data_IF_798619381082
#
_entry.id   IF_798619381082
#
_cell.length_a   1.000
_cell.length_b   1.000
_cell.length_c   1.000
_cell.angle_alpha   90.00
_cell.angle_beta   90.00
_cell.angle_gamma   90.00
#
_symmetry.space_group_name_H-M   'P 1'
#
loop_
_entity.id
_entity.type
_entity.pdbx_description
1 polymer ?
#
# COMPACT_ATOMS: atom_id res chain seq x y z
N UNK A 1 0.04 -11.60 26.65
CA UNK A 1 0.60 -10.44 26.30
C UNK A 1 1.45 -10.49 27.42
N UNK A 2 3.05 -10.05 26.81
CA UNK A 2 4.15 -10.21 27.25
C UNK A 2 4.30 -8.89 28.68
N UNK A 3 5.02 -9.13 29.78
CA UNK A 3 5.37 -7.66 30.14
C UNK A 3 6.24 -6.78 29.41
N UNK A 4 6.95 -7.24 28.49
CA UNK A 4 7.86 -6.22 27.87
C UNK A 4 7.17 -5.64 26.50
N UNK A 5 6.08 -6.21 26.06
CA UNK A 5 4.99 -5.37 25.16
C UNK A 5 4.44 -4.49 26.19
N UNK A 6 4.06 -4.13 27.06
CA UNK A 6 3.37 -3.44 28.40
C UNK A 6 4.64 -2.15 28.53
N UNK A 7 6.19 -2.68 28.89
CA UNK A 7 6.87 -1.71 28.83
C UNK A 7 7.14 -0.75 28.02
N UNK A 8 7.18 -1.11 26.22
CA UNK A 8 7.55 -0.63 25.59
C UNK A 8 6.07 0.34 24.72
N UNK A 9 5.22 -0.01 25.45
CA UNK A 9 3.71 1.21 24.83
C UNK A 9 3.88 2.16 26.31
N UNK A 10 4.55 2.25 26.93
CA UNK A 10 4.09 3.18 28.28
C UNK A 10 5.72 4.29 27.94
N UNK A 11 6.73 3.39 27.60
CA UNK A 11 8.13 3.96 26.95
C UNK A 11 7.64 5.16 25.71
N UNK A 12 6.90 4.66 24.86
CA UNK A 12 6.89 5.40 23.34
C UNK A 12 5.51 6.78 23.61
N UNK A 13 4.68 6.24 24.83
CA UNK A 13 3.78 7.23 25.04
C UNK A 13 4.21 8.12 25.69
N UNK A 14 5.65 8.00 26.47
CA UNK A 14 5.84 8.94 27.80
C UNK A 14 6.71 10.10 27.05
N UNK A 15 7.58 9.30 25.88
CA UNK A 15 8.50 10.15 25.17
C UNK A 15 7.47 11.45 24.13
N UNK A 16 6.12 11.29 24.22
CA UNK A 16 5.05 12.08 23.15
C UNK A 16 5.72 12.33 22.07
N UNK A 17 6.27 11.24 21.13
CA UNK A 17 6.53 11.36 19.81
C UNK A 17 5.54 12.17 18.64
N UNK A 18 5.86 12.78 17.60
CA UNK A 18 5.03 13.28 16.89
C UNK A 18 4.70 11.89 15.61
N UNK A 19 6.29 11.18 15.18
CA UNK A 19 6.45 10.10 14.50
C UNK A 19 7.03 9.12 15.17
N UNK A 20 6.51 7.87 14.87
CA UNK A 20 7.09 6.86 15.07
C UNK A 20 7.77 5.58 13.84
N UNK A 21 8.81 5.33 13.97
CA UNK A 21 9.55 4.91 12.97
C UNK A 21 9.25 3.40 13.30
N UNK A 22 9.22 2.23 12.58
CA UNK A 22 8.83 0.89 13.08
C UNK A 22 9.82 -0.14 11.90
N UNK A 23 10.26 -1.18 12.09
CA UNK A 23 9.87 -2.09 11.12
C UNK A 23 9.04 -3.27 11.21
N UNK A 24 8.10 -4.20 10.56
CA UNK A 24 7.59 -4.72 10.79
C UNK A 24 8.28 -6.19 10.91
N UNK A 25 9.26 -6.25 10.36
CA UNK A 25 9.97 -8.08 10.85
C UNK A 25 10.66 -7.83 12.07
N UNK A 26 10.96 -6.73 12.34
CA UNK A 26 11.09 -6.81 14.17
C UNK A 26 10.16 -7.54 15.24
N UNK A 27 8.91 -7.75 14.50
CA UNK A 27 8.13 -8.61 15.59
C UNK A 27 7.63 -9.94 14.87
N UNK A 28 7.28 -10.94 15.73
CA UNK A 28 6.82 -12.46 15.60
C UNK A 28 5.95 -12.53 14.30
N UNK A 29 4.90 -12.28 14.78
CA UNK A 29 3.52 -11.69 14.13
C UNK A 29 3.41 -10.92 13.61
N UNK A 30 2.71 -10.69 12.42
CA UNK A 30 1.84 -9.32 11.81
C UNK A 30 1.18 -8.57 12.73
N UNK A 31 0.09 -9.58 13.66
CA UNK A 31 -0.63 -8.95 14.54
C UNK A 31 -0.34 -8.74 15.68
N UNK A 32 0.85 -9.06 16.36
CA UNK A 32 1.48 -8.33 17.50
C UNK A 32 1.98 -6.71 17.19
N UNK A 33 2.54 -6.71 15.97
CA UNK A 33 2.94 -5.33 15.68
C UNK A 33 1.38 -4.05 15.49
N UNK A 34 0.38 -4.82 14.90
CA UNK A 34 -0.44 -4.10 14.61
C UNK A 34 -1.11 -3.57 15.85
N UNK A 35 -1.33 -4.34 16.84
CA UNK A 35 -1.43 -4.41 18.19
C UNK A 35 -0.90 -3.55 19.22
N UNK A 36 0.30 -3.72 19.48
CA UNK A 36 1.39 -2.50 19.72
C UNK A 36 1.02 -0.76 19.02
N UNK A 37 0.98 -0.85 17.71
CA UNK A 37 0.45 0.03 17.05
C UNK A 37 -1.27 0.99 17.54
N UNK A 38 -1.92 0.05 17.36
CA UNK A 38 -3.35 0.60 18.00
C UNK A 38 -2.94 1.07 19.25
N UNK A 39 -2.65 0.08 20.26
CA UNK A 39 -2.41 0.52 21.52
C UNK A 39 -1.43 1.68 21.76
N UNK A 40 -0.62 1.82 21.17
CA UNK A 40 0.14 3.25 21.57
C UNK A 40 -0.96 4.16 20.87
N UNK A 41 -1.48 3.98 20.09
CA UNK A 41 -2.24 5.39 19.39
C UNK A 41 -3.55 5.53 19.58
N UNK A 42 -3.88 4.92 20.47
CA UNK A 42 -5.30 4.79 21.58
C UNK A 42 -4.71 5.45 23.27
N UNK A 43 -3.49 5.26 23.35
CA UNK A 43 -2.61 6.10 24.46
C UNK A 43 -2.44 7.06 24.65
N UNK A 44 -1.61 7.13 23.18
CA UNK A 44 -1.07 8.65 23.17
C UNK A 44 -2.17 9.96 23.29
N UNK A 45 -1.57 10.77 23.97
CA UNK A 45 -2.27 12.32 23.70
C UNK A 45 -2.64 13.39 22.74
N UNK A 46 -1.19 12.66 21.71
CA UNK A 46 -0.41 13.64 20.45
C UNK A 46 -1.22 12.26 19.05
N UNK A 47 -1.34 13.29 18.31
CA UNK A 47 -1.89 11.75 16.53
C UNK A 47 -0.42 11.13 16.79
N UNK A 48 -0.27 10.38 17.06
CA UNK A 48 1.31 9.96 16.52
C UNK A 48 1.17 9.16 15.36
N UNK A 49 1.98 9.58 14.17
CA UNK A 49 2.12 9.24 13.03
C UNK A 49 2.98 8.31 12.90
N UNK A 50 3.07 6.85 12.35
CA UNK A 50 3.50 5.93 12.03
C UNK A 50 4.12 5.76 10.36
N UNK A 51 5.36 5.21 10.90
CA UNK A 51 6.43 5.19 9.40
C UNK A 51 6.82 3.92 9.29
N UNK A 52 6.51 3.37 8.40
CA UNK A 52 7.10 2.15 8.07
C UNK A 52 8.40 2.02 7.07
N UNK A 53 9.68 1.53 7.72
CA UNK A 53 10.87 1.57 7.33
C UNK A 53 11.36 -0.37 6.77
N UNK A 54 11.80 -0.24 5.99
CA UNK A 54 12.02 -1.35 5.20
C UNK A 54 13.42 -1.42 4.81
N UNK A 55 14.18 -2.36 4.52
CA UNK A 55 15.33 -2.44 4.13
C UNK A 55 15.30 -2.71 2.21
N UNK A 56 14.54 -3.80 2.02
CA UNK A 56 13.78 -4.44 0.58
C UNK A 56 12.52 -4.67 0.92
N UNK A 57 11.75 -3.97 -0.27
CA UNK A 57 10.53 -4.06 -0.83
C UNK A 57 9.65 -5.31 -0.12
N UNK A 58 10.67 -6.80 -0.71
CA UNK A 58 10.50 -7.82 -0.47
C UNK A 58 11.77 -8.49 -0.05
N UNK A 59 11.76 -9.10 1.66
CA UNK A 59 10.43 -9.86 2.48
C UNK A 59 9.79 -8.22 3.43
N UNK A 60 10.51 -7.12 3.20
CA UNK A 60 10.04 -5.86 4.34
C UNK A 60 8.27 -5.63 4.13
N UNK A 61 7.62 -6.00 3.18
CA UNK A 61 5.93 -5.59 3.01
C UNK A 61 5.31 -7.28 3.30
N UNK A 62 5.74 -8.40 3.41
CA UNK A 62 5.38 -9.40 2.83
C UNK A 62 4.92 -9.66 4.21
N UNK A 63 5.01 -9.54 5.44
CA UNK A 63 4.93 -9.48 6.70
C UNK A 63 2.89 -8.90 6.74
N UNK A 64 3.15 -7.94 6.36
CA UNK A 64 1.91 -6.89 6.41
C UNK A 64 1.40 -7.27 5.81
N UNK A 65 1.22 -7.58 4.40
CA UNK A 65 0.36 -8.27 3.48
C UNK A 65 -0.45 -9.30 3.61
N UNK A 66 -0.01 -10.09 4.75
CA UNK A 66 -0.98 -10.85 5.54
C UNK A 66 -2.66 -10.33 6.25
N UNK A 67 -2.18 -9.41 6.30
CA UNK A 67 -2.98 -8.22 7.33
C UNK A 67 -4.51 -7.70 6.20
N UNK A 68 -3.66 -7.42 4.97
CA UNK A 68 -4.96 -7.58 3.49
C UNK A 68 -4.97 -5.73 3.82
N UNK A 69 -3.18 -5.02 4.31
CA UNK A 69 -3.57 -3.52 4.12
C UNK A 69 -4.24 -2.39 2.70
N UNK A 70 -4.71 -1.71 2.67
CA UNK A 70 -5.35 -0.90 1.69
C UNK A 70 -4.04 -0.28 1.36
N UNK A 71 -3.11 -0.20 0.64
CA UNK A 71 -2.20 0.45 0.04
C UNK A 71 -2.86 1.73 -1.07
N UNK A 72 -2.75 3.14 -0.34
CA UNK A 72 -2.85 4.53 -1.18
C UNK A 72 -2.21 4.59 -2.02
N UNK A 73 -2.38 4.97 -3.44
CA UNK A 73 -1.12 5.79 -3.93
C UNK A 73 -1.24 7.18 -4.33
N UNK A 74 -0.44 7.73 -5.17
CA UNK A 74 0.22 9.40 -4.71
C UNK A 74 -1.14 9.53 -6.01
N UNK A 75 -1.65 8.91 -6.97
CA UNK A 75 -2.93 9.38 -7.24
C UNK A 75 -3.67 9.10 -6.77
N UNK A 76 -4.03 8.91 -5.66
CA UNK A 76 -5.49 8.45 -4.70
C UNK A 76 -6.06 7.60 -4.95
N UNK A 77 -5.45 6.78 -5.88
CA UNK A 77 -6.16 5.46 -5.62
C UNK A 77 -5.87 4.28 -4.93
N UNK A 78 -6.62 3.16 -4.30
CA UNK A 78 -6.83 3.12 -3.06
C UNK A 78 -6.79 1.46 -3.67
N UNK A 79 -6.01 0.47 -3.03
CA UNK A 79 -6.17 -1.50 -3.75
C UNK A 79 -5.67 -1.94 -2.08
N UNK A 80 -6.85 -3.02 -2.23
CA UNK A 80 -6.27 -4.36 -1.03
C UNK A 80 -5.49 -5.20 -1.55
N UNK A 81 -4.45 -5.16 -0.81
CA UNK A 81 -2.92 -5.81 -1.31
C UNK A 81 -3.07 -7.35 -0.68
N UNK A 82 -2.65 -8.08 -0.73
CA UNK A 82 -2.74 -9.24 -0.41
C UNK A 82 -1.01 -10.06 -0.70
N UNK A 83 -0.63 -9.69 -1.97
CA UNK A 83 0.49 -10.48 -2.66
C UNK A 83 1.21 -9.31 -2.76
N UNK A 84 2.91 -10.12 -2.80
CA UNK A 84 3.57 -9.08 -3.26
C UNK A 84 3.95 -8.76 -4.47
N UNK A 85 3.62 -10.05 -5.29
CA UNK A 85 3.91 -9.69 -6.50
C UNK A 85 3.54 -8.34 -7.58
N UNK A 86 2.40 -8.30 -6.43
CA UNK A 86 1.42 -6.95 -7.04
C UNK A 86 2.77 -5.82 -6.68
N UNK A 87 3.93 -6.22 -6.26
CA UNK A 87 4.74 -4.93 -5.83
C UNK A 87 6.16 -4.88 -6.47
N UNK A 88 6.21 -4.24 -7.12
CA UNK A 88 7.04 -3.96 -8.11
C UNK A 88 8.76 -3.08 -7.50
N UNK A 89 9.22 -4.07 -7.71
CA UNK A 89 10.92 -3.65 -7.13
C UNK A 89 11.83 -2.77 -8.17
N UNK A 90 11.19 -2.73 -9.39
CA UNK A 90 12.00 -1.53 -10.37
C UNK A 90 10.88 -1.12 -10.63
N UNK A 91 11.03 0.07 -11.89
CA UNK A 91 11.11 1.11 -12.61
C UNK A 91 10.41 0.37 -13.54
N UNK A 92 9.26 0.09 -14.07
CA UNK A 92 8.68 0.23 -15.46
C UNK A 92 8.62 1.24 -16.15
N UNK A 93 9.08 1.89 -16.95
CA UNK A 93 8.91 3.18 -17.57
C UNK A 93 8.00 3.42 -18.44
N UNK A 94 7.59 2.65 -18.94
CA UNK A 94 5.91 2.76 -19.35
C UNK A 94 4.97 1.16 -19.59
N UNK A 95 4.21 1.16 -19.11
CA UNK A 95 3.36 0.05 -19.38
C UNK A 95 1.79 0.82 -20.06
N UNK A 96 1.69 -0.11 -21.51
CA UNK A 96 0.88 0.70 -21.78
C UNK A 96 -0.55 0.03 -21.26
N UNK A 97 -1.70 0.97 -21.29
CA UNK A 97 -2.85 0.82 -20.79
C UNK A 97 -3.90 0.17 -21.86
N UNK A 98 -3.50 -1.36 -21.79
CA UNK A 98 -4.19 -2.42 -22.48
C UNK A 98 -5.47 -2.73 -21.88
N UNK A 99 -6.39 -2.21 -22.20
CA UNK A 99 -7.99 -2.96 -22.10
C UNK A 99 -8.19 -4.43 -22.59
N UNK A 100 -9.18 -4.66 -21.52
CA UNK A 100 -9.38 -6.09 -21.47
C UNK A 100 -10.57 -6.59 -22.14
N UNK A 101 -11.82 -5.38 -22.44
CA UNK A 101 -12.83 -5.15 -22.99
C UNK A 101 -13.99 -6.40 -22.54
N UNK A 102 -14.48 -7.49 -23.68
CA UNK A 102 -14.83 -8.51 -24.04
C UNK A 102 -14.46 -9.53 -24.21
N UNK A 103 -12.80 -10.10 -24.07
CA UNK A 103 -12.56 -10.93 -24.38
C UNK A 103 -12.22 -12.35 -23.54
N UNK A 104 -12.90 -11.77 -21.90
CA UNK A 104 -13.34 -12.95 -21.57
C UNK A 104 -14.60 -12.63 -21.12
N UNK A 105 -15.60 -13.92 -20.72
CA UNK A 105 -16.78 -13.21 -20.19
C UNK A 105 -16.75 -13.77 -18.49
N UNK A 106 -15.90 -14.75 -18.12
CA UNK A 106 -15.62 -15.29 -16.61
C UNK A 106 -14.64 -15.04 -16.25
N UNK A 107 -13.79 -14.97 -14.93
CA UNK A 107 -12.63 -15.65 -14.17
C UNK A 107 -12.92 -16.26 -13.09
N UNK A 108 -12.24 -17.52 -13.11
CA UNK A 108 -12.26 -18.12 -11.82
C UNK A 108 -11.07 -17.70 -11.30
N UNK A 109 -10.81 -17.25 -10.06
CA UNK A 109 -9.74 -16.73 -9.23
C UNK A 109 -10.19 -16.64 -8.18
N UNK A 110 -8.78 -16.93 -7.03
CA UNK A 110 -8.77 -17.11 -5.45
C UNK A 110 -8.77 -15.51 -5.51
N UNK A 111 -9.90 -15.15 -4.35
CA UNK A 111 -10.02 -13.82 -4.22
C UNK A 111 -8.77 -13.30 -3.23
N UNK A 112 -9.11 -11.88 -2.37
CA UNK A 112 -8.08 -11.51 -1.15
C UNK A 112 -8.08 -12.67 -0.03
N UNK A 113 -9.76 -13.01 0.13
CA UNK A 113 -10.16 -13.80 1.46
C UNK A 113 -9.30 -15.22 1.19
N UNK A 114 -8.95 -15.52 -0.04
CA UNK A 114 -8.64 -17.29 -0.09
C UNK A 114 -9.62 -17.99 -0.50
N UNK A 115 -10.54 -17.21 -1.38
CA UNK A 115 -11.78 -17.89 -1.84
C UNK A 115 -11.93 -18.01 -3.13
N UNK A 116 -12.36 -19.16 -3.89
CA UNK A 116 -12.56 -19.04 -5.17
C UNK A 116 -13.95 -18.44 -5.30
N UNK A 117 -13.47 -17.38 -6.41
CA UNK A 117 -14.97 -16.98 -7.16
C UNK A 117 -15.19 -17.53 -8.80
N UNK A 118 -16.05 -16.81 -9.26
CA UNK A 118 -16.31 -16.85 -10.40
C UNK A 118 -17.09 -15.89 -11.04
N UNK A 119 -16.48 -14.74 -11.81
CA UNK A 119 -16.75 -13.85 -11.99
C UNK A 119 -16.78 -13.12 -13.48
N UNK A 120 -17.73 -12.06 -13.99
CA UNK A 120 -17.63 -11.77 -14.98
C UNK A 120 -17.00 -9.92 -14.84
N UNK A 121 -16.32 -9.30 -16.19
CA UNK A 121 -15.57 -8.26 -15.73
C UNK A 121 -16.46 -6.94 -15.12
N UNK A 122 -17.70 -7.49 -15.10
CA UNK A 122 -18.64 -6.00 -14.54
C UNK A 122 -19.02 -6.78 -12.87
N UNK A 123 -18.92 -7.92 -12.68
CA UNK A 123 -19.58 -8.68 -11.45
C UNK A 123 -17.81 -7.93 -10.41
N UNK A 124 -16.56 -8.19 -10.80
CA UNK A 124 -15.42 -7.69 -10.49
C UNK A 124 -15.51 -6.34 -10.13
N UNK A 125 -15.30 -6.44 -8.38
CA UNK A 125 -15.21 -5.05 -7.63
C UNK A 125 -14.46 -3.90 -7.90
N UNK A 126 -15.41 -2.68 -7.93
CA UNK A 126 -14.29 -1.78 -8.83
C UNK A 126 -12.92 -1.66 -7.54
N UNK A 127 -11.91 -1.38 -7.79
CA UNK A 127 -10.59 -1.09 -7.39
C UNK A 127 -9.96 -2.13 -6.81
N UNK A 128 -10.41 -3.12 -7.91
CA UNK A 128 -9.80 -4.68 -7.03
C UNK A 128 -8.67 -4.91 -7.91
N UNK A 129 -7.27 -5.51 -7.34
CA UNK A 129 -6.13 -5.92 -8.49
C UNK A 129 -6.19 -7.57 -8.14
N UNK A 130 -6.51 -8.02 -9.23
CA UNK A 130 -6.25 -9.53 -9.04
C UNK A 130 -4.79 -10.29 -9.71
N UNK A 131 -4.00 -10.57 -8.62
CA UNK A 131 -2.52 -11.07 -9.21
C UNK A 131 -3.08 -12.05 -9.87
N UNK A 132 -2.21 -12.33 -11.49
CA UNK A 132 -2.38 -13.06 -12.32
C UNK A 132 -2.22 -14.23 -11.72
N UNK A 133 -1.50 -15.01 -10.93
CA UNK A 133 -0.88 -16.47 -10.79
C UNK A 133 -2.18 -16.85 -9.58
N UNK A 134 -3.30 -15.88 -9.52
CA UNK A 134 -4.62 -16.17 -8.79
C UNK A 134 -5.36 -16.39 -9.58
N UNK A 135 -5.39 -16.13 -10.49
CA UNK A 135 -6.33 -16.83 -11.92
C UNK A 135 -6.60 -18.39 -12.09
N UNK A 136 -7.29 -19.04 -11.97
CA UNK A 136 -6.75 -20.48 -12.53
C UNK A 136 -7.70 -20.90 -14.00
N UNK A 137 -8.24 -19.56 -14.46
CA UNK A 137 -9.26 -20.23 -15.58
C UNK A 137 -9.62 -18.78 -16.11
N UNK A 138 -10.01 -18.62 -17.34
CA UNK A 138 -10.25 -17.81 -18.15
C UNK A 138 -11.57 -17.77 -19.10
N UNK A 139 -12.35 -17.83 -18.96
CA UNK A 139 -13.52 -18.08 -19.97
C UNK A 139 -13.88 -17.31 -21.47
N UNK A 140 -13.25 -17.76 -22.42
CA UNK A 140 -14.10 -16.52 -23.66
C UNK A 140 -14.99 -17.08 -24.26
N UNK A 141 -15.14 -16.22 -25.16
CA UNK A 141 -16.24 -16.60 -26.16
C UNK A 141 -16.44 -18.16 -26.86
N UNK A 142 -15.16 -18.86 -27.16
CA UNK A 142 -14.79 -19.80 -27.70
C UNK A 142 -14.70 -20.83 -27.15
N UNK A 143 -14.08 -20.86 -26.15
CA UNK A 143 -13.57 -21.86 -25.10
C UNK A 143 -13.15 -21.35 -23.41
N UNK A 144 -13.38 -21.94 -22.59
CA UNK A 144 -12.42 -21.49 -21.46
C UNK A 144 -11.29 -22.34 -21.85
N UNK A 145 -9.75 -21.30 -21.31
CA UNK A 145 -7.89 -21.62 -21.62
C UNK A 145 -7.12 -21.41 -20.22
N UNK A 146 -6.43 -21.82 -20.53
CA UNK A 146 -5.21 -21.84 -19.64
C UNK A 146 -5.26 -19.40 -19.05
N UNK A 147 -4.94 -19.36 -18.16
CA UNK A 147 -4.39 -17.90 -18.30
C UNK A 147 -3.49 -17.41 -18.76
N UNK A 148 -2.40 -18.45 -18.98
CA UNK A 148 -0.67 -17.75 -19.77
C UNK A 148 -1.20 -17.87 -21.30
N UNK A 149 -1.93 -19.13 -21.63
CA UNK A 149 -2.26 -18.99 -22.99
C UNK A 149 -3.13 -18.13 -23.34
N UNK A 150 -4.00 -17.79 -22.84
CA UNK A 150 -4.70 -16.81 -22.79
C UNK A 150 -4.13 -15.10 -23.03
N UNK A 151 -3.21 -14.92 -22.26
CA UNK A 151 -2.49 -13.61 -22.28
C UNK A 151 -1.77 -13.82 -23.50
N UNK A 152 -0.62 -14.76 -23.45
CA UNK A 152 0.15 -14.73 -24.77
C UNK A 152 -0.57 -15.12 -26.24
N UNK A 153 -2.23 -15.23 -26.55
CA UNK A 153 -2.79 -14.81 -27.60
C UNK A 153 -3.36 -13.77 -27.61
N UNK A 154 -3.64 -13.04 -26.67
CA UNK A 154 -4.24 -11.43 -26.33
C UNK A 154 -3.32 -10.49 -27.14
N UNK A 155 -1.98 -11.00 -26.38
CA UNK A 155 -1.05 -9.61 -26.86
C UNK A 155 -0.54 -9.59 -28.20
N UNK A 156 -0.64 -11.58 -28.76
CA UNK A 156 -0.06 -11.30 -29.78
C UNK A 156 -1.05 -10.75 -30.90
N UNK A 157 -2.20 -11.04 -30.40
CA UNK A 157 -3.50 -10.11 -31.42
C UNK A 157 -3.34 -8.60 -31.34
N UNK A 158 -2.85 -8.04 -31.03
CA UNK A 158 -2.45 -6.50 -31.01
C UNK A 158 -0.72 -6.43 -30.63
N UNK A 159 -0.52 -6.76 -31.60
CA UNK A 159 1.36 -6.28 -31.86
C UNK A 159 2.16 -6.71 -30.90
N UNK A 160 1.90 -7.00 -29.72
CA UNK A 160 2.98 -6.90 -29.01
C UNK A 160 3.49 -6.47 -28.03
N UNK A 161 2.28 -5.27 -27.96
CA UNK A 161 2.19 -3.68 -27.32
C UNK A 161 3.13 -3.85 -25.82
N UNK A 162 3.23 -5.32 -25.20
CA UNK A 162 3.51 -5.41 -23.93
C UNK A 162 4.34 -6.82 -24.14
N UNK A 163 5.19 -7.12 -23.13
CA UNK A 163 5.34 -8.61 -23.00
C UNK A 163 4.46 -9.67 -21.72
N UNK A 164 4.20 -10.73 -22.17
CA UNK A 164 3.73 -11.42 -20.83
C UNK A 164 4.21 -11.35 -19.51
N UNK A 165 5.45 -11.55 -19.55
CA UNK A 165 6.47 -11.52 -18.33
C UNK A 165 5.91 -9.64 -17.62
N UNK A 166 5.88 -8.74 -18.06
CA UNK A 166 5.46 -7.56 -17.16
C UNK A 166 4.11 -7.28 -16.85
N UNK A 167 3.19 -8.42 -16.92
CA UNK A 167 1.63 -8.45 -16.83
C UNK A 167 1.74 -9.43 -15.35
N UNK A 168 1.26 -8.40 -14.25
CA UNK A 168 1.53 -8.99 -13.07
C UNK A 168 0.25 -9.01 -12.30
N UNK A 169 -1.32 -8.19 -12.71
CA UNK A 169 -2.47 -8.71 -12.69
C UNK A 169 -3.43 -8.57 -13.71
N UNK A 170 -4.53 -8.08 -13.21
CA UNK A 170 -5.89 -7.58 -13.67
C UNK A 170 -6.39 -6.45 -12.97
N UNK A 171 -6.76 -5.51 -13.27
CA UNK A 171 -6.87 -3.93 -12.38
C UNK A 171 -8.33 -3.68 -13.17
N UNK A 172 -9.20 -3.88 -11.85
CA UNK A 172 -10.88 -3.10 -12.51
C UNK A 172 -10.79 -1.96 -11.82
N UNK A 173 -11.20 -1.31 -12.91
CA UNK A 173 -11.37 0.45 -13.14
C UNK A 173 -12.96 0.57 -13.16
N UNK A 174 -13.80 1.76 -13.24
CA UNK A 174 -15.28 2.25 -13.19
C UNK A 174 -14.98 1.63 -15.47
N UNK A 175 -14.20 1.97 -16.27
CA UNK A 175 -14.58 1.53 -17.59
C UNK A 175 -14.45 0.71 -18.14
N UNK A 176 -13.88 -0.26 -17.18
CA UNK A 176 -13.91 -1.99 -17.26
C UNK A 176 -12.32 -2.82 -16.45
N UNK A 177 -11.92 -3.71 -17.15
CA UNK A 177 -11.00 -4.51 -16.71
C UNK A 177 -9.59 -4.27 -17.51
N UNK A 178 -8.32 -4.16 -17.13
CA UNK A 178 -7.15 -3.57 -17.98
C UNK A 178 -6.17 -4.57 -17.37
N UNK A 179 -5.03 -5.28 -18.26
CA UNK A 179 -3.63 -5.41 -17.53
C UNK A 179 -3.58 -4.58 -16.78
N UNK A 180 -2.81 -5.09 -15.85
CA UNK A 180 -1.67 -4.36 -14.64
C UNK A 180 -0.52 -4.85 -14.26
N UNK A 181 0.54 -4.43 -14.58
CA UNK A 181 1.76 -4.44 -14.46
C UNK A 181 2.57 -4.64 -13.38
N UNK A 182 1.58 -4.09 -12.09
CA UNK A 182 1.95 -3.77 -10.78
C UNK A 182 2.37 -2.58 -10.64
N UNK A 183 2.51 -1.83 -8.76
CA UNK A 183 2.50 -0.85 -8.26
C UNK A 183 4.16 -0.62 -8.63
N UNK A 184 4.37 0.12 -8.98
CA UNK A 184 5.86 1.25 -8.16
C UNK A 184 5.92 1.34 -6.92
N UNK A 185 6.86 0.79 -5.95
CA UNK A 185 7.56 1.32 -4.47
C UNK A 185 7.18 2.72 -4.90
N UNK A 186 7.72 3.63 -5.60
CA UNK A 186 7.83 5.42 -5.64
C UNK A 186 6.28 5.46 -5.82
N UNK A 187 5.39 4.65 -6.29
CA UNK A 187 3.49 5.41 -6.36
C UNK A 187 3.35 5.28 -5.01
N UNK A 188 3.25 4.32 -3.87
CA UNK A 188 3.09 4.10 -2.48
C UNK A 188 2.96 5.37 -1.78
N UNK A 189 2.07 6.00 -1.55
CA UNK A 189 1.69 7.23 -0.80
C UNK A 189 1.24 6.35 1.03
N UNK A 190 0.36 5.56 0.93
CA UNK A 190 0.19 5.64 2.86
C UNK A 190 -0.05 3.88 3.07
N UNK A 191 -0.44 3.41 3.77
CA UNK A 191 -1.13 1.76 4.05
C UNK A 191 -2.05 2.21 5.04
N UNK A 192 -3.15 1.19 4.80
CA UNK A 192 -3.87 1.56 5.64
C UNK A 192 -4.58 -0.10 6.19
N UNK A 193 -4.52 -0.45 7.70
CA UNK A 193 -4.53 -1.87 8.41
C UNK A 193 -5.93 -1.56 9.54
N UNK A 194 -6.83 -1.77 9.37
CA UNK A 194 -8.09 -1.52 10.08
C UNK A 194 -7.94 0.21 10.34
N UNK A 195 -8.02 0.46 11.70
CA UNK A 195 -7.87 1.83 11.98
C UNK A 195 -6.47 2.60 11.82
N UNK A 196 -5.58 1.89 11.28
CA UNK A 196 -4.44 2.04 11.77
C UNK A 196 -3.92 2.79 10.69
N UNK A 197 -3.63 3.88 10.18
CA UNK A 197 -2.53 3.99 9.07
C UNK A 197 -1.72 4.58 9.42
N UNK A 198 -0.43 3.83 8.70
CA UNK A 198 0.86 3.99 8.43
C UNK A 198 0.96 5.19 7.38
N UNK A 199 1.58 6.71 7.57
CA UNK A 199 1.99 7.82 6.60
C UNK A 199 2.64 7.38 5.82
N UNK A 200 3.51 6.64 5.97
CA UNK A 200 5.18 6.88 4.82
C UNK A 200 5.38 5.24 5.21
N UNK A 201 5.88 4.57 3.85
CA UNK A 201 6.25 3.81 3.90
C UNK A 201 8.05 4.10 3.47
N UNK A 202 8.90 3.94 3.65
CA UNK A 202 10.67 4.26 3.68
C UNK A 202 11.20 3.43 3.29
N UNK A 203 12.60 3.26 2.74
CA UNK A 203 13.55 2.13 2.24
C UNK A 203 14.75 2.91 3.03
N UNK A 204 15.14 1.74 3.67
CA UNK A 204 16.20 2.36 4.58
C UNK A 204 17.60 2.43 3.79
N UNK A 205 17.53 1.83 2.90
CA UNK A 205 19.08 1.53 1.58
C UNK A 205 18.95 2.98 0.78
N UNK A 206 17.41 3.49 0.59
CA UNK A 206 16.87 4.35 -0.33
C UNK A 206 16.67 6.25 0.37
N UNK A 207 17.11 6.20 1.49
CA UNK A 207 17.28 7.66 2.62
C UNK A 207 18.08 8.91 1.59
N UNK A 208 17.33 9.18 0.77
CA UNK A 208 17.48 10.44 -0.37
C UNK A 208 16.92 10.99 -0.60
N UNK A 209 17.01 12.75 -0.69
CA UNK A 209 15.68 13.47 -1.32
C UNK A 209 15.48 12.89 -2.49
N UNK A 210 16.37 12.53 -3.21
CA UNK A 210 16.19 12.00 -4.87
C UNK A 210 15.39 10.77 -4.78
N UNK A 211 14.99 9.88 -3.80
CA UNK A 211 14.00 8.68 -3.73
C UNK A 211 12.74 9.49 -3.41
N UNK A 212 11.28 9.41 -3.95
CA UNK A 212 10.31 10.26 -3.88
C UNK A 212 9.80 9.91 -2.85
N UNK A 213 9.60 8.36 -2.11
CA UNK A 213 8.56 8.09 -1.01
C UNK A 213 9.82 8.99 0.45
N UNK A 214 11.15 9.02 0.57
CA UNK A 214 11.99 9.41 1.49
C UNK A 214 11.65 11.10 1.45
N UNK A 215 11.46 11.57 0.31
CA UNK A 215 11.58 13.13 -0.07
C UNK A 215 10.17 13.26 0.83
N UNK A 216 8.74 12.74 0.37
CA UNK A 216 7.39 12.67 0.73
C UNK A 216 7.54 13.07 2.29
N UNK A 217 8.18 11.92 2.76
CA UNK A 217 8.57 11.98 4.29
C UNK A 217 9.23 12.89 5.03
N UNK A 218 10.19 13.20 4.67
CA UNK A 218 10.81 14.77 4.85
C UNK A 218 9.96 16.23 4.59
N UNK A 219 9.90 16.45 3.45
CA UNK A 219 8.69 17.36 3.22
C UNK A 219 7.51 17.26 4.49
N UNK A 220 6.85 16.19 4.75
CA UNK A 220 6.28 16.41 6.07
C UNK A 220 6.34 16.75 7.04
N UNK A 221 7.81 15.99 7.36
CA UNK A 221 8.25 16.23 8.65
C UNK A 221 8.41 17.84 9.51
N UNK A 222 8.90 18.12 8.02
CA UNK A 222 9.54 19.71 7.65
C UNK A 222 8.01 20.82 7.91
N UNK A 223 7.16 20.32 6.99
CA UNK A 223 5.40 21.04 7.38
C UNK A 223 5.16 21.23 8.57
N UNK A 224 5.07 20.48 9.32
CA UNK A 224 4.78 19.99 10.77
C UNK A 224 5.66 20.41 12.10
N UNK A 225 7.23 20.73 11.41
CA UNK A 225 7.70 21.57 12.00
C UNK A 225 7.28 23.10 11.82
N UNK A 226 7.20 23.49 10.98
CA UNK A 226 6.84 24.80 10.57
C UNK A 226 5.43 25.27 11.15
N UNK A 227 3.99 24.25 10.98
CA UNK A 227 3.38 24.83 11.76
C UNK A 227 3.33 24.49 13.49
N UNK A 228 3.75 23.64 14.15
CA UNK A 228 4.62 23.96 15.02
C UNK A 228 4.99 24.89 15.93
N UNK A 229 6.24 25.59 14.74
CA UNK A 229 6.51 27.14 15.06
C UNK A 229 5.86 28.47 15.08
N UNK A 230 4.99 28.07 14.20
CA UNK A 230 4.02 29.07 13.63
C UNK A 230 2.62 29.38 15.23
N UNK A 231 2.16 28.04 15.50
CA UNK A 231 1.31 28.27 16.37
C UNK A 231 2.06 28.42 18.25
N UNK A 232 3.24 28.02 18.18
CA UNK A 232 3.88 28.48 19.00
C UNK A 232 4.09 30.15 19.49
N UNK A 233 4.55 30.58 18.39
CA UNK A 233 4.81 32.45 18.11
C UNK A 233 2.82 32.96 18.38
N UNK A 234 2.31 32.29 17.69
CA UNK A 234 0.93 33.03 18.20
C UNK A 234 0.98 32.13 19.61
N UNK A 235 1.06 31.53 20.15
CA UNK A 235 0.56 31.49 21.72
C UNK A 235 1.17 32.22 22.87
N UNK A 236 2.50 32.96 21.92
CA UNK A 236 3.47 33.53 23.43
C UNK A 236 2.81 35.04 22.77
N UNK A 237 2.37 35.47 21.37
CA UNK A 237 1.95 36.66 21.32
C UNK A 237 0.41 36.94 22.41
N UNK A 238 -0.29 35.56 22.72
CA UNK A 238 -1.53 35.84 23.13
C UNK A 238 -0.96 35.60 24.71
N UNK A 239 -0.16 35.40 24.74
CA UNK A 239 0.21 35.35 26.82
C UNK A 239 0.89 36.58 26.75
N UNK A 240 1.79 37.07 26.05
CA UNK A 240 2.27 38.49 26.01
C UNK A 240 1.29 39.78 26.14
N UNK A 241 0.03 39.56 25.54
CA UNK A 241 -1.11 40.27 25.52
C UNK A 241 -1.53 40.37 27.02
N UNK A 242 -1.53 39.15 27.62
CA UNK A 242 -2.36 38.66 29.18
C UNK A 242 -1.89 39.16 29.94
N UNK A 243 -0.26 39.50 29.77
CA UNK A 243 0.65 40.07 30.74
C UNK A 243 0.87 41.47 31.15
N UNK A 244 0.08 42.25 30.08
CA UNK A 244 -0.55 43.63 30.61
C UNK A 244 -1.68 43.84 31.59
N UNK A 245 -1.71 43.67 32.74
CA UNK A 245 -2.20 44.51 33.57
C UNK A 245 -1.97 44.44 34.95
#
# INVERSE_FOLDING_TARGET
>A
MSKESVDITERIVKLKPDWALFSASAFETPELCLNLLQKVQKISKKNLRFVLAIDEINPGLTILLKLQPVFELVNKMQFKISDPDLLLTHHIRSFPRIRLGNNFRTLDYTDNCGTLVRQSPSEVPLNTLIPFKNIQKIETQKAGTAPEKWLNNFLLERDNVAHPDQVVGILRETKGCYLFPGIPFNSILSLKIDKTKIEHVIRLDECSIKNPPFKRFIENMEQEHRLWLSADKEGAKRASVHIRC
#
